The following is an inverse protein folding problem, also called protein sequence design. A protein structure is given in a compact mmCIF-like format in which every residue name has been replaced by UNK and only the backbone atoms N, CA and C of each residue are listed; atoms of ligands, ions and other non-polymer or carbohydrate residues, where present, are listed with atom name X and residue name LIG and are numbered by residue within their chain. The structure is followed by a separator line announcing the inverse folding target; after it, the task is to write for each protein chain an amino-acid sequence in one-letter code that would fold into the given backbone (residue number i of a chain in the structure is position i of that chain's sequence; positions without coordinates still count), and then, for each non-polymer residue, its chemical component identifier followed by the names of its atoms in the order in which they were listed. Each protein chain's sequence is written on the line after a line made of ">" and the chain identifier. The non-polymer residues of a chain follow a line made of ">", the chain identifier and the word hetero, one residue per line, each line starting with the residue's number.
data_IF_927394895764
#
_entry.id   IF_927394895764
#
_cell.length_a   1.000
_cell.length_b   1.000
_cell.length_c   1.000
_cell.angle_alpha   90.00
_cell.angle_beta   90.00
_cell.angle_gamma   90.00
#
_symmetry.space_group_name_H-M   'P 1'
#
loop_
_entity.id
_entity.type
_entity.pdbx_description
1 polymer ?
#
# COMPACT_ATOMS: atom_id res chain seq x y z
N UNK A 1 3.97 -4.85 -23.16
CA UNK A 1 5.44 -3.56 -23.30
C UNK A 1 6.19 -4.28 -24.40
N UNK A 2 6.38 -4.88 -24.53
CA UNK A 2 7.29 -5.99 -25.62
C UNK A 2 6.22 -6.34 -26.88
N UNK A 3 5.01 -6.97 -26.24
CA UNK A 3 3.67 -6.80 -27.52
C UNK A 3 4.20 -5.57 -28.49
N UNK A 4 4.02 -4.13 -27.64
CA UNK A 4 3.83 -3.24 -28.66
C UNK A 4 5.33 -2.67 -29.17
N UNK A 5 6.22 -3.58 -29.55
CA UNK A 5 7.96 -2.68 -29.47
C UNK A 5 8.52 -2.38 -28.35
N UNK A 6 8.20 -2.05 -27.54
CA UNK A 6 9.30 -1.41 -26.30
C UNK A 6 10.45 -2.42 -25.88
N UNK A 7 11.63 -2.10 -25.61
CA UNK A 7 12.75 -2.76 -24.85
C UNK A 7 12.10 -2.80 -23.55
N UNK A 8 11.97 -3.87 -22.49
CA UNK A 8 11.43 -3.87 -21.18
C UNK A 8 12.38 -5.09 -20.76
N UNK A 9 13.37 -4.53 -19.42
CA UNK A 9 14.29 -5.32 -18.61
C UNK A 9 13.33 -5.10 -17.06
N UNK A 10 13.48 -6.61 -16.57
CA UNK A 10 12.71 -6.41 -15.13
C UNK A 10 14.16 -6.46 -14.23
N UNK A 11 14.03 -5.57 -13.18
CA UNK A 11 14.32 -5.28 -11.87
C UNK A 11 15.03 -5.80 -10.84
N UNK A 12 15.53 -6.30 -10.02
CA UNK A 12 14.59 -6.55 -8.25
C UNK A 12 15.74 -5.21 -7.54
N UNK A 13 15.01 -4.04 -7.28
CA UNK A 13 15.41 -3.24 -6.48
C UNK A 13 16.93 -3.32 -5.45
N UNK A 14 17.04 -4.39 -4.66
CA UNK A 14 17.67 -4.93 -4.10
C UNK A 14 18.77 -5.84 -5.06
N UNK A 15 19.01 -5.16 -6.58
CA UNK A 15 20.21 -6.06 -6.97
C UNK A 15 20.72 -4.72 -7.59
N UNK A 16 19.90 -3.89 -7.55
CA UNK A 16 20.70 -1.78 -7.86
C UNK A 16 21.98 -1.69 -6.90
N UNK A 17 23.11 -1.12 -8.10
CA UNK A 17 24.56 -0.39 -6.87
C UNK A 17 24.25 0.92 -7.59
N UNK A 18 24.32 1.76 -6.30
CA UNK A 18 24.26 2.99 -6.96
C UNK A 18 26.15 3.39 -6.65
N UNK A 19 26.38 3.93 -7.82
CA UNK A 19 28.35 4.25 -7.17
C UNK A 19 28.32 6.01 -7.44
N UNK A 20 28.81 6.10 -6.25
CA UNK A 20 29.17 7.77 -5.65
C UNK A 20 30.43 8.19 -6.34
N UNK A 21 31.10 9.57 -6.43
CA UNK A 21 32.10 10.26 -6.57
C UNK A 21 32.52 10.34 -8.45
N UNK A 22 31.53 9.84 -9.08
CA UNK A 22 31.84 10.79 -10.50
C UNK A 22 31.00 12.33 -10.59
N UNK A 23 31.09 12.45 -12.26
CA UNK A 23 29.89 13.64 -12.40
C UNK A 23 28.76 13.70 -12.06
N UNK A 24 28.22 12.35 -12.32
CA UNK A 24 26.56 11.65 -11.90
C UNK A 24 26.86 10.14 -10.91
N UNK A 25 25.92 10.47 -10.71
CA UNK A 25 25.37 8.90 -9.96
C UNK A 25 24.72 7.67 -10.58
N UNK A 26 25.99 6.83 -10.95
CA UNK A 26 25.45 5.57 -11.32
C UNK A 26 24.10 4.90 -10.88
N UNK A 27 23.86 4.19 -11.47
CA UNK A 27 22.63 3.27 -10.88
C UNK A 27 22.75 2.08 -12.04
N UNK A 28 22.98 1.19 -11.38
CA UNK A 28 23.30 -0.30 -12.45
C UNK A 28 22.51 -1.27 -11.63
N UNK A 29 22.05 -2.43 -12.48
CA UNK A 29 21.80 -3.33 -12.31
C UNK A 29 21.72 -4.87 -12.70
N UNK A 30 21.64 -5.93 -12.48
CA UNK A 30 21.95 -7.10 -12.94
C UNK A 30 20.29 -7.64 -13.91
N UNK A 31 20.34 -8.01 -15.11
CA UNK A 31 18.92 -7.67 -16.15
C UNK A 31 19.19 -9.48 -15.41
N UNK A 32 18.15 -10.07 -15.87
CA UNK A 32 17.50 -11.57 -16.25
C UNK A 32 18.73 -12.24 -16.89
N UNK A 33 19.82 -11.51 -17.76
CA UNK A 33 21.14 -11.91 -18.44
C UNK A 33 22.03 -12.02 -17.70
N UNK A 34 22.18 -11.45 -16.52
CA UNK A 34 23.16 -11.67 -15.56
C UNK A 34 24.14 -10.32 -16.42
N UNK A 35 23.55 -9.37 -17.30
CA UNK A 35 24.51 -8.51 -17.99
C UNK A 35 24.44 -6.89 -16.92
N UNK A 36 24.74 -6.11 -16.80
CA UNK A 36 24.75 -5.42 -16.50
C UNK A 36 24.29 -4.52 -16.86
N UNK A 37 23.37 -3.22 -16.53
CA UNK A 37 22.50 -2.74 -16.99
C UNK A 37 22.76 -1.30 -16.49
N UNK A 38 22.75 0.15 -17.30
CA UNK A 38 22.96 1.16 -16.33
C UNK A 38 20.82 1.29 -17.01
N UNK A 39 20.42 2.04 -15.61
CA UNK A 39 19.24 2.24 -15.39
C UNK A 39 18.75 3.30 -16.21
N UNK A 40 19.94 4.31 -16.31
CA UNK A 40 19.95 5.77 -16.87
C UNK A 40 19.17 5.36 -18.55
N UNK A 41 19.91 4.41 -19.13
CA UNK A 41 20.00 3.96 -20.63
C UNK A 41 18.42 3.79 -20.93
N UNK A 42 17.42 3.94 -19.59
CA UNK A 42 15.89 3.82 -20.39
C UNK A 42 14.91 5.12 -19.83
N UNK A 43 13.92 5.23 -20.74
CA UNK A 43 13.35 6.64 -20.69
C UNK A 43 12.34 6.61 -19.67
N UNK A 44 11.77 5.18 -19.07
CA UNK A 44 10.75 5.11 -17.85
C UNK A 44 11.21 4.14 -17.04
N UNK A 45 10.84 4.01 -15.85
CA UNK A 45 11.05 3.16 -14.99
C UNK A 45 9.45 3.24 -14.16
N UNK A 46 8.87 1.38 -14.70
CA UNK A 46 8.00 1.22 -13.87
C UNK A 46 7.94 0.51 -12.68
N UNK A 47 7.36 1.39 -11.43
CA UNK A 47 7.84 0.55 -9.93
C UNK A 47 6.67 -0.50 -9.64
N UNK A 48 6.75 -2.04 -9.47
CA UNK A 48 6.37 -2.93 -9.28
C UNK A 48 5.99 -3.47 -8.07
N UNK A 49 6.66 -2.75 -6.73
CA UNK A 49 6.62 -3.22 -5.83
C UNK A 49 8.06 -2.79 -5.00
N UNK A 50 7.79 -2.63 -3.82
CA UNK A 50 8.82 -2.41 -2.60
C UNK A 50 9.06 -3.78 -2.04
N UNK A 51 10.67 -4.52 -2.14
CA UNK A 51 10.34 -5.62 -1.30
C UNK A 51 10.47 -5.50 0.05
N UNK A 52 10.02 -6.60 1.02
CA UNK A 52 10.30 -6.49 2.48
C UNK A 52 12.21 -6.21 2.42
N UNK A 53 12.32 -5.02 4.07
CA UNK A 53 13.94 -5.24 4.08
C UNK A 53 13.79 -4.28 5.64
N UNK A 54 15.14 -4.20 5.97
CA UNK A 54 15.22 -3.47 7.24
C UNK A 54 14.55 -2.16 6.92
N UNK A 55 13.98 -0.71 7.75
CA UNK A 55 14.21 0.21 7.37
C UNK A 55 14.96 1.08 6.96
N UNK A 56 16.29 0.96 7.08
CA UNK A 56 17.58 1.48 6.42
C UNK A 56 17.65 0.71 4.79
N UNK A 57 17.23 -0.21 5.29
CA UNK A 57 16.86 -1.19 3.24
C UNK A 57 15.93 0.08 2.71
N UNK A 58 14.66 0.09 3.07
CA UNK A 58 13.52 0.68 2.41
C UNK A 58 13.88 2.18 2.61
N UNK A 59 14.57 2.86 3.36
CA UNK A 59 14.81 4.54 2.93
C UNK A 59 15.97 4.46 1.94
N UNK A 60 17.04 3.60 1.92
CA UNK A 60 17.62 3.69 0.37
C UNK A 60 17.21 3.42 -0.51
N UNK A 61 16.32 2.43 -0.57
CA UNK A 61 15.63 2.42 -1.93
C UNK A 61 14.56 3.57 -2.30
N UNK A 62 14.36 4.00 -1.35
CA UNK A 62 13.13 5.32 -1.71
C UNK A 62 14.40 6.21 -1.90
N UNK A 63 15.85 6.73 -1.03
CA UNK A 63 16.28 7.78 -2.00
C UNK A 63 17.40 6.92 -3.00
N UNK A 64 17.22 5.55 -3.97
CA UNK A 64 17.40 5.03 -4.99
C UNK A 64 16.83 5.79 -6.20
N UNK A 65 15.38 5.70 -5.63
CA UNK A 65 14.06 5.92 -6.46
C UNK A 65 13.96 7.91 -6.95
N UNK A 66 14.16 8.25 -5.80
CA UNK A 66 14.50 9.95 -5.67
C UNK A 66 15.55 10.40 -6.60
N UNK A 67 17.12 9.94 -6.45
CA UNK A 67 17.79 9.95 -7.43
C UNK A 67 17.95 9.22 -8.88
N UNK A 68 16.94 8.47 -8.81
CA UNK A 68 16.65 7.87 -10.39
C UNK A 68 15.78 9.14 -10.83
N UNK A 69 15.04 9.47 -10.41
CA UNK A 69 13.84 10.52 -10.49
C UNK A 69 14.97 11.67 -11.12
N UNK A 70 15.33 12.65 -10.26
CA UNK A 70 16.14 14.01 -10.63
C UNK A 70 17.37 13.59 -11.71
N UNK A 71 17.42 12.20 -12.57
CA UNK A 71 18.22 11.90 -13.79
C UNK A 71 17.33 12.43 -14.90
N UNK A 72 15.96 12.77 -14.31
CA UNK A 72 14.95 13.56 -15.40
C UNK A 72 14.13 12.39 -16.00
N UNK A 73 14.70 10.94 -15.42
CA UNK A 73 13.67 9.68 -15.95
C UNK A 73 12.25 9.98 -15.48
N UNK A 74 11.45 9.71 -15.87
CA UNK A 74 10.05 9.38 -15.64
C UNK A 74 9.61 7.95 -14.66
N UNK A 75 8.97 8.35 -13.49
CA UNK A 75 9.18 6.93 -12.97
C UNK A 75 7.26 6.67 -11.78
N UNK A 76 6.41 5.66 -12.88
CA UNK A 76 5.56 5.91 -12.23
C UNK A 76 5.29 4.38 -11.64
N UNK A 77 5.00 4.48 -9.87
CA UNK A 77 4.66 6.11 -9.61
C UNK A 77 5.99 6.72 -9.18
N UNK A 78 5.81 8.15 -8.82
CA UNK A 78 6.66 8.91 -8.72
C UNK A 78 6.94 8.32 -6.96
N UNK A 79 8.34 8.68 -6.66
CA UNK A 79 8.70 8.13 -5.67
C UNK A 79 8.26 8.78 -4.00
N UNK A 80 7.98 10.13 -4.01
CA UNK A 80 6.99 10.41 -3.03
C UNK A 80 5.22 10.11 -2.93
N UNK A 81 4.77 9.61 -4.14
CA UNK A 81 3.54 8.51 -4.20
C UNK A 81 4.17 7.24 -3.91
N UNK A 82 5.11 6.75 -3.85
CA UNK A 82 5.90 5.51 -3.34
C UNK A 82 5.68 5.27 -1.96
N UNK A 83 6.54 6.33 -1.38
CA UNK A 83 6.92 6.91 0.11
C UNK A 83 5.39 7.06 0.38
N UNK A 84 4.59 7.61 0.33
CA UNK A 84 3.07 7.50 0.83
C UNK A 84 2.68 6.27 1.00
N UNK A 85 2.20 5.42 -0.17
CA UNK A 85 1.62 4.84 -0.30
C UNK A 85 1.96 3.07 0.50
N UNK A 86 3.41 3.25 1.01
CA UNK A 86 3.94 1.92 1.88
C UNK A 86 3.71 2.50 3.39
N UNK A 87 3.86 3.81 4.05
CA UNK A 87 3.27 4.23 4.83
C UNK A 87 1.63 4.75 5.36
N UNK A 88 0.60 3.59 5.79
CA UNK A 88 -0.89 3.81 6.24
C UNK A 88 -0.56 5.12 6.96
N UNK A 89 0.24 5.58 8.14
CA UNK A 89 -0.65 6.66 8.60
C UNK A 89 -0.21 7.82 7.89
N UNK A 90 0.85 8.38 7.08
CA UNK A 90 0.77 9.23 6.35
C UNK A 90 -0.08 8.89 5.01
N UNK A 91 -0.32 7.55 4.29
CA UNK A 91 -1.51 7.68 3.62
C UNK A 91 -2.83 8.06 4.13
N UNK A 92 -3.46 7.88 5.23
CA UNK A 92 -4.59 7.88 5.47
C UNK A 92 -4.68 9.23 6.20
N UNK A 93 -3.88 9.79 7.03
CA UNK A 93 -3.46 11.34 7.26
C UNK A 93 -3.69 12.34 5.80
N UNK A 94 -3.57 12.47 4.39
CA UNK A 94 -3.20 12.77 3.58
C UNK A 94 -4.74 12.61 3.19
N UNK A 95 -5.15 11.52 2.81
CA UNK A 95 -6.63 11.03 3.10
C UNK A 95 -7.77 12.16 3.96
N UNK A 96 -7.34 11.96 4.88
CA UNK A 96 -8.00 12.58 6.00
C UNK A 96 -8.24 14.43 5.82
N UNK A 97 -7.11 14.92 5.60
CA UNK A 97 -6.76 16.50 5.08
C UNK A 97 -7.33 16.80 3.71
N UNK A 98 -7.58 15.89 2.71
CA UNK A 98 -8.70 15.82 1.57
C UNK A 98 -10.01 15.38 2.05
N UNK A 99 -10.36 15.30 3.19
CA UNK A 99 -11.94 15.38 3.26
C UNK A 99 -12.20 13.98 3.65
N UNK A 100 -11.73 12.87 3.32
CA UNK A 100 -11.99 11.67 2.66
C UNK A 100 -12.55 10.87 3.91
N UNK A 101 -13.75 9.71 3.53
CA UNK A 101 -13.96 9.10 4.65
C UNK A 101 -13.40 8.01 4.77
N UNK A 102 -12.74 7.79 6.14
CA UNK A 102 -11.60 6.88 6.50
C UNK A 102 -12.19 6.27 7.82
N UNK A 103 -12.14 5.01 8.54
CA UNK A 103 -11.95 5.12 10.07
C UNK A 103 -11.07 5.08 10.76
N UNK A 104 -11.79 5.60 11.97
CA UNK A 104 -11.20 6.40 13.12
C UNK A 104 -9.75 5.08 13.16
N UNK A 105 -8.38 5.84 13.18
CA UNK A 105 -7.66 5.46 13.49
C UNK A 105 -6.52 5.90 14.61
N UNK A 106 -5.41 5.18 15.11
CA UNK A 106 -4.40 5.68 16.07
C UNK A 106 -3.37 4.82 16.00
N UNK A 107 -2.19 5.85 16.29
CA UNK A 107 -0.64 5.72 16.24
C UNK A 107 0.10 5.95 17.28
N UNK A 108 0.48 4.96 17.94
CA UNK A 108 1.74 5.54 19.17
C UNK A 108 2.67 4.80 19.17
N UNK A 109 3.51 4.56 20.31
CA UNK A 109 4.96 4.06 20.56
C UNK A 109 4.78 3.56 21.74
N UNK A 110 4.16 3.84 23.00
CA UNK A 110 3.88 3.21 24.09
C UNK A 110 2.76 2.52 24.27
N UNK A 111 2.86 1.43 24.93
CA UNK A 111 1.59 0.75 25.16
C UNK A 111 0.75 1.75 25.73
N UNK A 112 0.63 2.10 26.63
CA UNK A 112 -0.26 3.51 27.30
C UNK A 112 -0.91 4.07 26.80
N UNK A 113 -0.57 4.30 25.64
CA UNK A 113 -1.18 5.40 24.43
C UNK A 113 -2.14 4.60 23.85
N UNK A 114 -1.57 3.41 23.19
CA UNK A 114 -2.13 2.30 22.44
C UNK A 114 -3.39 1.36 23.34
N UNK A 115 -2.98 1.69 24.40
CA UNK A 115 -4.73 0.88 25.37
C UNK A 115 -5.59 2.12 25.44
N UNK A 116 -5.09 3.21 26.03
CA UNK A 116 -5.72 4.76 25.80
C UNK A 116 -6.87 4.77 24.34
N UNK A 117 -6.20 4.81 23.58
CA UNK A 117 -6.82 4.40 22.29
C UNK A 117 -7.05 3.45 21.85
N UNK A 118 -7.01 2.25 22.27
CA UNK A 118 -8.19 1.14 22.30
C UNK A 118 -9.28 1.26 22.42
N UNK A 119 -9.45 1.95 23.83
CA UNK A 119 -10.72 2.34 24.53
C UNK A 119 -11.54 3.44 23.66
N UNK A 120 -10.73 4.28 23.11
CA UNK A 120 -11.31 5.27 22.31
C UNK A 120 -12.28 4.85 21.33
N UNK A 121 -11.40 3.79 20.55
CA UNK A 121 -11.45 3.16 18.93
C UNK A 121 -13.01 2.34 19.39
N UNK A 122 -13.41 2.21 20.64
CA UNK A 122 -14.43 1.01 20.70
C UNK A 122 -14.23 -0.54 21.40
N UNK A 123 -12.73 -0.32 21.35
CA UNK A 123 -12.53 -2.09 22.20
C UNK A 123 -12.83 -3.46 21.23
N UNK A 124 -13.01 -2.73 19.77
CA UNK A 124 -12.79 -3.74 18.36
C UNK A 124 -11.96 -2.89 17.69
N UNK A 125 -10.38 -3.44 17.21
CA UNK A 125 -9.63 -2.63 16.34
C UNK A 125 -9.08 -3.61 15.57
N UNK A 126 -8.52 -3.24 14.62
CA UNK A 126 -7.46 -3.70 13.77
C UNK A 126 -6.05 -3.38 13.74
N UNK A 127 -5.19 -3.81 14.51
CA UNK A 127 -4.08 -3.61 14.85
C UNK A 127 -2.94 -4.48 13.61
N UNK A 128 -2.13 -3.16 13.12
CA UNK A 128 -1.43 -2.89 11.69
C UNK A 128 -0.20 -2.89 11.81
N UNK A 129 0.88 -3.66 11.14
CA UNK A 129 2.18 -2.74 10.94
C UNK A 129 2.05 -1.80 9.77
N UNK A 130 2.33 -0.17 10.17
CA UNK A 130 2.63 0.65 9.62
C UNK A 130 3.09 0.60 7.72
N UNK A 131 4.42 -0.16 8.00
CA UNK A 131 4.79 -0.38 7.02
C UNK A 131 4.57 -2.30 6.60
N UNK A 132 4.60 -2.26 5.39
CA UNK A 132 3.86 -3.45 4.67
C UNK A 132 2.75 -3.83 3.86
N UNK A 133 2.44 -5.06 3.51
CA UNK A 133 1.26 -5.19 2.23
C UNK A 133 0.97 -6.34 2.80
N UNK A 134 -0.44 -6.91 1.49
CA UNK A 134 -0.86 -8.22 1.85
C UNK A 134 -1.18 -8.55 3.01
N UNK A 135 -1.96 -7.70 4.09
CA UNK A 135 -2.28 -8.35 5.29
C UNK A 135 -1.57 -8.73 6.27
N UNK A 136 -0.34 -9.28 5.71
CA UNK A 136 0.90 -9.88 7.05
C UNK A 136 0.95 -8.64 8.20
N UNK A 137 1.29 -9.37 9.52
CA UNK A 137 0.63 -9.06 10.61
C UNK A 137 -0.57 -8.27 11.33
N UNK A 138 -1.22 -8.33 10.20
CA UNK A 138 -3.03 -7.70 10.78
C UNK A 138 -3.69 -8.52 11.87
N UNK A 139 -3.92 -7.71 13.03
CA UNK A 139 -4.81 -8.63 14.11
C UNK A 139 -5.88 -8.08 14.56
N UNK A 140 -6.57 -8.90 14.07
CA UNK A 140 -8.44 -7.97 14.91
C UNK A 140 -8.17 -8.31 16.26
N UNK A 141 -8.35 -7.16 17.46
CA UNK A 141 -8.36 -7.44 19.16
C UNK A 141 -9.55 -6.97 19.66
N UNK A 142 -10.05 -7.63 20.19
CA UNK A 142 -11.50 -7.54 20.66
C UNK A 142 -11.88 -7.40 21.89
N UNK A 143 -10.09 -8.00 22.91
CA UNK A 143 -10.00 -7.86 24.21
C UNK A 143 -9.17 -7.28 24.87
N UNK A 144 -8.80 -6.61 26.13
CA UNK A 144 -7.81 -5.34 26.16
C UNK A 144 -6.69 -6.18 26.79
N UNK A 145 -6.48 -7.50 27.20
CA UNK A 145 -5.41 -8.17 27.51
C UNK A 145 -5.23 -8.73 26.52
N UNK A 146 -5.19 -9.24 25.60
CA UNK A 146 -4.82 -9.87 24.55
C UNK A 146 -3.94 -8.61 23.73
N UNK A 147 -5.12 -7.23 23.22
CA UNK A 147 -4.54 -5.96 22.85
C UNK A 147 -3.34 -5.46 23.42
N UNK A 148 -2.95 -5.61 25.16
CA UNK A 148 -1.74 -4.93 26.23
C UNK A 148 -0.57 -6.15 25.56
N UNK A 149 -0.96 -7.40 25.48
CA UNK A 149 -0.14 -8.42 24.95
C UNK A 149 0.69 -8.17 23.52
N UNK A 150 -0.04 -7.45 22.92
CA UNK A 150 0.12 -7.98 21.65
C UNK A 150 1.12 -6.58 21.63
N UNK A 151 0.76 -5.30 22.10
CA UNK A 151 1.11 -4.10 22.21
C UNK A 151 2.26 -4.03 22.84
N UNK A 152 2.82 -4.76 23.95
CA UNK A 152 4.19 -4.85 25.06
C UNK A 152 5.01 -5.57 23.49
N UNK A 153 4.37 -6.61 22.88
CA UNK A 153 5.07 -7.28 22.11
C UNK A 153 5.75 -6.61 21.50
N UNK A 154 4.97 -5.97 20.38
CA UNK A 154 5.08 -5.22 19.50
C UNK A 154 5.86 -3.57 19.92
N UNK A 155 6.13 -3.46 20.91
CA UNK A 155 7.03 -1.51 21.46
C UNK A 155 8.22 -2.73 21.70
N UNK A 156 8.15 -3.45 22.33
CA UNK A 156 9.88 -4.58 22.33
C UNK A 156 10.21 -4.24 20.95
N UNK A 157 9.73 -4.63 20.08
CA UNK A 157 10.33 -4.75 18.89
C UNK A 157 10.73 -3.83 17.86
N UNK A 158 10.38 -2.72 19.06
CA UNK A 158 10.34 -0.73 18.56
C UNK A 158 9.79 -0.25 17.19
N UNK A 159 8.41 -1.58 17.20
CA UNK A 159 7.33 -1.18 16.32
C UNK A 159 6.46 -0.14 16.60
N UNK A 160 6.05 0.58 15.85
CA UNK A 160 4.84 1.52 16.16
C UNK A 160 3.47 1.15 16.18
N UNK A 161 3.15 1.25 17.05
CA UNK A 161 1.05 0.56 17.39
C UNK A 161 0.70 1.19 16.51
N UNK A 162 0.10 0.50 15.64
CA UNK A 162 -0.69 1.50 14.81
C UNK A 162 -2.51 0.37 14.95
N UNK A 163 -3.49 1.18 15.36
CA UNK A 163 -4.54 0.05 15.48
C UNK A 163 -5.50 1.35 14.73
N UNK A 164 -6.56 0.69 14.33
CA UNK A 164 -7.73 1.41 13.43
C UNK A 164 -9.43 0.52 13.89
N UNK A 165 -10.17 1.27 13.93
CA UNK A 165 -11.57 0.89 14.61
C UNK A 165 -12.24 -0.01 13.11
N UNK A 166 -12.62 -2.01 14.11
CA UNK A 166 -13.01 -2.65 12.98
C UNK A 166 -14.04 -2.30 12.36
N UNK A 167 -14.24 -2.11 11.04
CA UNK A 167 -15.64 -2.30 10.27
C UNK A 167 -16.25 -3.65 9.75
N UNK A 168 -17.03 -3.53 10.12
CA UNK A 168 -17.94 -5.45 10.03
C UNK A 168 -18.70 -4.62 8.66
N UNK A 169 -18.36 -5.27 7.64
CA UNK A 169 -18.81 -5.48 6.70
C UNK A 169 -19.01 -7.06 5.63
N UNK A 170 -19.34 -7.62 6.56
CA UNK A 170 -19.91 -9.35 6.08
C UNK A 170 -18.79 -10.01 5.49
N UNK A 171 -17.44 -9.34 5.92
CA UNK A 171 -16.47 -9.72 5.23
C UNK A 171 -15.99 -9.54 3.85
N UNK A 172 -16.41 -8.32 3.34
CA UNK A 172 -15.96 -8.31 2.80
C UNK A 172 -15.18 -7.23 2.05
N UNK A 173 -14.50 -6.30 0.63
CA UNK A 173 -14.12 -5.39 0.38
C UNK A 173 -14.14 -5.37 -1.06
N UNK A 174 -14.47 -3.84 -1.37
CA UNK A 174 -14.08 -3.52 -2.49
C UNK A 174 -12.67 -2.73 -3.18
N UNK A 175 -11.87 -4.02 -3.86
CA UNK A 175 -10.48 -3.32 -4.65
C UNK A 175 -11.07 -2.69 -6.16
N UNK A 176 -10.93 -0.95 -6.12
CA UNK A 176 -10.66 -0.19 -7.08
C UNK A 176 -9.36 0.03 -7.92
N UNK A 177 -9.35 0.01 -8.93
CA UNK A 177 -8.47 -0.14 -9.78
C UNK A 177 -8.43 1.44 -10.36
N UNK A 178 -7.44 2.20 -10.21
CA UNK A 178 -6.99 3.48 -10.44
C UNK A 178 -5.99 4.27 -11.51
N UNK A 179 -6.53 4.47 -12.61
CA UNK A 179 -5.38 4.91 -13.62
C UNK A 179 -5.37 6.38 -14.31
N UNK A 180 -4.43 6.73 -13.77
CA UNK A 180 -3.94 8.27 -14.38
C UNK A 180 -5.57 9.38 -13.95
N UNK A 181 -6.22 9.12 -12.53
CA UNK A 181 -7.71 9.78 -12.37
C UNK A 181 -8.47 9.05 -12.98
N UNK A 182 -8.91 7.87 -13.32
CA UNK A 182 -9.88 7.17 -13.77
C UNK A 182 -9.94 6.04 -13.27
N UNK A 183 -10.77 5.85 -12.72
CA UNK A 183 -10.99 4.78 -12.67
C UNK A 183 -11.74 3.27 -13.45
N UNK A 184 -10.77 2.44 -13.71
CA UNK A 184 -11.03 1.64 -14.88
C UNK A 184 -11.30 0.09 -14.34
N UNK A 185 -11.88 0.29 -13.40
CA UNK A 185 -12.60 -1.07 -12.74
C UNK A 185 -12.61 -1.68 -11.51
N UNK A 186 -13.34 -2.72 -10.78
CA UNK A 186 -13.28 -2.66 -9.65
C UNK A 186 -13.62 -4.47 -9.23
N UNK A 187 -12.80 -4.93 -8.65
CA UNK A 187 -13.33 -6.61 -8.06
C UNK A 187 -13.70 -5.99 -6.31
N UNK A 188 -14.58 -7.22 -6.40
CA UNK A 188 -15.90 -7.30 -5.00
C UNK A 188 -14.48 -8.41 -3.97
N UNK A 189 -13.99 -8.56 -2.77
CA UNK A 189 -13.19 -9.33 -2.17
C UNK A 189 -13.86 -10.04 -1.30
N UNK A 190 -14.15 -11.12 -1.13
CA UNK A 190 -14.89 -12.35 0.39
C UNK A 190 -14.12 -12.59 0.73
N UNK A 191 -14.29 -12.92 1.76
CA UNK A 191 -13.25 -14.07 3.36
C UNK A 191 -14.24 -15.09 3.11
N UNK A 192 -13.64 -15.73 3.43
CA UNK A 192 -14.47 -17.22 3.75
C UNK A 192 -14.24 -17.52 5.17
N UNK A 193 -13.27 -17.61 6.14
CA UNK A 193 -13.15 -17.83 7.58
C UNK A 193 -12.27 -16.77 8.45
N UNK A 194 -12.16 -15.38 7.55
CA UNK A 194 -11.19 -14.61 7.91
C UNK A 194 -11.61 -12.91 7.66
N UNK A 195 -11.63 -12.01 8.85
CA UNK A 195 -12.27 -10.87 8.35
C UNK A 195 -11.41 -10.19 7.08
N UNK A 196 -10.41 -10.67 7.05
CA UNK A 196 -9.40 -10.57 6.09
C UNK A 196 -9.43 -10.77 4.78
N UNK A 197 -10.59 -10.18 3.82
CA UNK A 197 -11.45 -10.43 2.59
C UNK A 197 -10.04 -10.54 1.62
N UNK A 198 -8.90 -10.54 1.32
CA UNK A 198 -7.73 -10.40 0.24
C UNK A 198 -7.61 -11.95 -0.09
N UNK A 199 -7.61 -11.91 -0.93
CA UNK A 199 -7.90 -13.19 -2.36
C UNK A 199 -6.28 -14.27 -1.80
N UNK A 200 -5.33 -12.92 -1.59
CA UNK A 200 -3.92 -13.95 -1.31
C UNK A 200 -4.31 -14.99 -0.15
N UNK A 201 -5.64 -15.02 0.84
CA UNK A 201 -5.62 -16.04 2.32
C UNK A 201 -7.24 -16.50 1.66
N UNK A 202 -7.11 -16.90 0.32
CA UNK A 202 -8.06 -18.41 0.30
C UNK A 202 -9.40 -17.39 0.15
N UNK A 203 -9.85 -16.05 0.12
CA UNK A 203 -10.83 -15.13 -0.54
C UNK A 203 -11.11 -15.39 -1.87
N UNK A 204 -12.44 -15.39 -2.15
CA UNK A 204 -12.83 -14.80 -4.01
C UNK A 204 -13.04 -14.03 -3.91
N UNK A 205 -12.77 -13.83 -5.50
CA UNK A 205 -12.89 -12.84 -5.84
C UNK A 205 -14.17 -12.37 -7.51
N UNK A 206 -14.54 -11.73 -7.21
CA UNK A 206 -15.76 -11.22 -8.20
C UNK A 206 -15.77 -9.54 -9.06
N UNK A 207 -16.18 -9.88 -10.30
CA UNK A 207 -16.94 -8.38 -10.67
C UNK A 207 -17.07 -7.48 -9.97
N UNK A 208 -16.90 -6.14 -9.55
CA UNK A 208 -18.30 -4.97 -8.76
C UNK A 208 -18.27 -4.13 -9.98
N UNK A 209 -19.68 -3.74 -9.92
CA UNK A 209 -19.94 -2.78 -10.83
C UNK A 209 -19.39 -1.12 -10.08
N UNK A 210 -18.83 -0.44 -10.07
CA UNK A 210 -18.33 1.10 -9.37
C UNK A 210 -20.14 1.59 -9.31
N UNK A 211 -20.48 2.13 -8.05
CA UNK A 211 -20.66 3.30 -7.58
C UNK A 211 -20.66 4.47 -7.89
N UNK A 212 -20.83 5.78 -8.08
CA UNK A 212 -20.12 6.88 -8.23
C UNK A 212 -18.96 7.54 -6.97
N UNK A 213 -20.10 6.98 -5.90
CA UNK A 213 -19.53 7.37 -4.97
C UNK A 213 -18.11 6.30 -4.46
N UNK A 214 -18.02 5.57 -4.84
CA UNK A 214 -16.97 4.78 -4.86
C UNK A 214 -15.78 5.35 -5.40
N UNK A 215 -16.26 5.42 -7.11
CA UNK A 215 -15.26 6.20 -7.84
C UNK A 215 -14.76 7.51 -7.47
N UNK A 216 -15.80 8.37 -6.97
CA UNK A 216 -15.43 9.65 -6.37
C UNK A 216 -14.28 9.33 -4.75
N UNK A 217 -14.71 8.71 -4.19
CA UNK A 217 -13.37 8.10 -3.40
C UNK A 217 -12.31 7.66 -3.38
N UNK A 218 -11.91 6.75 -4.42
CA UNK A 218 -11.24 5.71 -4.91
C UNK A 218 -9.80 6.87 -5.61
N UNK A 219 -10.72 7.90 -6.90
CA UNK A 219 -9.79 8.79 -7.48
C UNK A 219 -9.75 9.82 -6.69
N UNK A 220 -10.31 10.23 -5.79
CA UNK A 220 -9.64 11.17 -4.66
C UNK A 220 -8.69 10.84 -3.94
N UNK A 221 -8.66 9.49 -3.38
CA UNK A 221 -7.77 8.72 -2.45
C UNK A 221 -6.00 8.91 -3.35
N UNK A 222 -6.28 8.59 -4.85
CA UNK A 222 -5.17 8.77 -5.45
C UNK A 222 -4.51 10.17 -5.48
N UNK A 223 -5.62 10.91 -5.71
CA UNK A 223 -4.89 12.31 -6.08
C UNK A 223 -4.43 13.09 -4.78
N UNK A 224 -5.08 12.44 -3.55
CA UNK A 224 -4.72 12.92 -2.38
C UNK A 224 -3.22 12.51 -2.02
N UNK A 225 -2.99 10.79 -2.31
CA UNK A 225 -1.44 10.41 -2.39
C UNK A 225 -0.42 10.69 -3.36
N UNK A 226 -1.35 11.23 -4.50
CA UNK A 226 0.05 11.40 -5.75
C UNK A 226 0.17 10.11 -6.45
N UNK A 227 -0.71 9.39 -5.83
CA UNK A 227 -0.74 7.41 -7.03
C UNK A 227 -1.18 7.57 -8.24
N UNK A 228 -0.29 7.48 -9.20
CA UNK A 228 -1.12 7.49 -10.43
C UNK A 228 -1.62 6.28 -11.08
N UNK A 229 -1.05 5.04 -10.85
CA UNK A 229 -1.82 4.04 -10.76
C UNK A 229 -1.87 3.47 -9.48
N UNK A 230 -2.79 2.89 -9.15
CA UNK A 230 -3.08 2.36 -7.67
C UNK A 230 -4.48 1.30 -7.48
N UNK A 231 -4.08 0.76 -7.04
CA UNK A 231 -4.96 -0.48 -6.47
C UNK A 231 -5.82 0.49 -4.70
N UNK A 232 -7.58 0.67 -5.16
CA UNK A 232 -7.99 1.66 -3.63
C UNK A 232 -8.71 0.24 -2.91
N UNK A 233 -8.40 0.19 -1.29
CA UNK A 233 -9.38 -0.67 -0.96
C UNK A 233 -10.13 -0.11 -0.13
N UNK A 234 -11.37 -0.40 -0.38
CA UNK A 234 -12.44 0.58 -0.29
C UNK A 234 -12.94 -0.71 0.94
N UNK A 235 -14.14 -0.59 1.97
CA UNK A 235 -14.85 -1.11 2.79
C UNK A 235 -16.06 -0.71 2.69
N UNK A 236 -17.61 -1.04 3.17
CA UNK A 236 -18.69 -0.64 3.06
C UNK A 236 -19.36 -1.52 4.26
N UNK A 237 -19.77 -0.43 5.81
CA UNK A 237 -19.95 -1.02 7.12
C UNK A 237 -21.26 -1.34 6.41
N UNK A 238 -22.07 -2.34 7.35
CA UNK A 238 -23.60 -2.53 7.58
C UNK A 238 -24.49 -1.42 7.82
N UNK A 239 -24.39 -0.36 7.99
CA UNK A 239 -25.15 0.69 7.82
C UNK A 239 -25.05 1.75 6.43
N UNK A 240 -24.14 0.51 5.85
CA UNK A 240 -24.12 1.14 4.32
C UNK A 240 -22.85 2.59 4.02
N UNK A 241 -22.20 2.80 5.39
CA UNK A 241 -21.42 3.84 5.13
C UNK A 241 -19.81 3.17 4.93
N UNK A 242 -19.44 3.80 3.96
CA UNK A 242 -18.34 4.15 2.84
C UNK A 242 -17.20 4.39 3.33
N UNK A 243 -15.72 3.69 3.51
CA UNK A 243 -14.71 4.13 3.85
C UNK A 243 -13.62 3.46 3.08
N UNK A 244 -12.55 4.76 3.29
CA UNK A 244 -11.35 4.20 2.63
C UNK A 244 -10.44 3.18 3.36
N UNK A 245 -9.94 2.23 3.15
CA UNK A 245 -8.73 1.31 3.83
C UNK A 245 -7.03 1.67 3.03
N UNK A 246 -6.86 1.76 2.25
CA UNK A 246 -5.44 1.22 2.13
C UNK A 246 -5.52 2.12 0.17
N UNK A 247 -4.55 2.46 0.68
CA UNK A 247 -4.14 2.96 -1.22
C UNK A 247 -2.68 2.39 -1.57
N UNK A 248 -2.86 1.16 -2.36
CA UNK A 248 -1.83 0.35 -2.64
C UNK A 248 -1.40 0.79 -4.21
N UNK A 249 -0.10 1.85 -4.45
CA UNK A 249 0.74 1.86 -5.31
C UNK A 249 1.52 1.05 -6.04
N UNK A 250 0.95 -0.16 -6.22
CA UNK A 250 2.09 -1.40 -7.08
C UNK A 250 0.96 -2.77 -6.92
N UNK A 251 -0.41 -2.41 -7.11
CA UNK A 251 -1.48 -2.76 -7.19
C UNK A 251 -1.18 -4.76 -8.00
N UNK A 252 -1.51 -6.18 -7.46
CA UNK A 252 -1.57 -7.30 -7.94
C UNK A 252 -2.72 -7.23 -9.05
N UNK A 253 -2.79 -7.62 -10.27
CA UNK A 253 -3.62 -7.31 -11.12
C UNK A 253 -4.71 -8.99 -11.81
N UNK A 254 -3.98 -9.91 -11.20
CA UNK A 254 -4.00 -11.05 -11.86
C UNK A 254 -5.62 -11.73 -11.67
N UNK A 255 -6.20 -10.98 -10.33
CA UNK A 255 -7.72 -11.59 -10.02
C UNK A 255 -8.09 -10.16 -10.81
N UNK A 256 -7.71 -9.33 -11.38
CA UNK A 256 -8.55 -8.25 -11.77
C UNK A 256 -8.98 -8.46 -13.40
N UNK A 257 -7.85 -8.91 -13.81
CA UNK A 257 -7.51 -9.07 -15.51
C UNK A 257 -8.36 -10.71 -15.85
N UNK A 258 -8.66 -11.50 -14.51
CA UNK A 258 -9.35 -12.60 -14.45
C UNK A 258 -11.08 -12.45 -14.84
N UNK A 259 -11.36 -10.94 -14.00
CA UNK A 259 -12.84 -11.49 -13.94
C UNK A 259 -13.41 -9.87 -14.88
N UNK A 260 -12.45 -8.76 -15.36
CA UNK A 260 -13.09 -8.03 -16.10
C UNK A 260 -12.46 -7.83 -17.40
#
# INVERSE_FOLDING_TARGET
>A
AQSRGHRCEVVSIPSVRSTLGSSCVKLQAKSDTELEIDLREFDVCLMRGMPPGSLEQIIYRMDLLWTLEQTGMPILNPPKAMECAIDKFLTLSRCQQAGLSIPESSCSETVEEALTAFQELGGDVVAKPIFGAEGRGMLRLTDLETARRVFYTWQQIGAVLFQQRFIDAEMSDIRVMVLDGKAIGAIQRTGTNDFRANCAQQGTAQRHELTQEEVELAVSACRATGVIFGGVDLIRDTDGQLYLLEVNACPGWKHFQAVT
#
